data_IF_001443325659
#
_entry.id   IF_001443325659
#
_cell.length_a   1.000
_cell.length_b   1.000
_cell.length_c   1.000
_cell.angle_alpha   90.00
_cell.angle_beta   90.00
_cell.angle_gamma   90.00
#
_symmetry.space_group_name_H-M   'P 1'
#
loop_
_entity.id
_entity.type
_entity.pdbx_description
1 polymer ?
#
# COMPACT_ATOMS: atom_id res chain seq x y z
N UNK A 1 55.72 -10.47 55.95
CA UNK A 1 54.08 -10.87 55.56
C UNK A 1 53.45 -9.48 54.64
N UNK A 2 52.51 -10.01 53.59
CA UNK A 2 52.36 -8.95 52.42
C UNK A 2 51.84 -7.93 52.61
N UNK A 3 52.41 -6.65 51.88
CA UNK A 3 51.41 -5.74 51.12
C UNK A 3 50.62 -5.60 50.35
N UNK A 4 49.57 -5.09 50.57
CA UNK A 4 48.39 -5.35 49.53
C UNK A 4 47.95 -3.78 48.95
N UNK A 5 48.20 -2.83 47.84
CA UNK A 5 48.11 -1.94 47.82
C UNK A 5 46.91 -2.18 46.94
N UNK A 6 45.52 -1.16 47.64
CA UNK A 6 44.17 -1.02 47.15
C UNK A 6 44.06 0.32 46.27
N UNK A 7 44.38 -0.24 44.64
CA UNK A 7 44.24 0.58 43.97
C UNK A 7 42.89 1.22 44.09
N UNK A 8 41.76 2.09 44.19
CA UNK A 8 40.84 2.87 43.91
C UNK A 8 40.97 3.56 42.41
N UNK A 9 40.12 3.03 41.28
CA UNK A 9 40.24 3.51 40.63
C UNK A 9 39.03 4.20 40.33
N UNK A 10 39.50 5.65 41.04
CA UNK A 10 38.39 6.39 40.57
C UNK A 10 37.77 6.99 39.13
N UNK A 11 36.71 6.17 38.95
CA UNK A 11 36.10 6.65 37.86
C UNK A 11 35.88 8.10 37.62
N UNK A 12 36.49 8.35 37.15
CA UNK A 12 36.70 10.42 36.37
C UNK A 12 34.90 10.76 35.93
N UNK A 13 34.19 10.84 37.24
CA UNK A 13 32.81 11.10 36.74
C UNK A 13 32.62 12.59 35.65
N UNK A 14 33.87 12.89 35.34
CA UNK A 14 34.08 14.17 34.14
C UNK A 14 33.45 13.74 32.98
N UNK A 15 34.04 12.27 32.79
CA UNK A 15 33.88 11.99 31.11
C UNK A 15 32.26 10.70 31.08
N UNK A 16 31.81 10.77 32.51
CA UNK A 16 30.45 9.59 32.52
C UNK A 16 29.89 10.82 31.89
N UNK A 17 29.00 12.04 31.88
CA UNK A 17 28.26 12.76 31.85
C UNK A 17 28.05 13.15 30.25
N UNK A 18 28.98 13.43 29.53
CA UNK A 18 28.21 13.24 27.96
C UNK A 18 28.34 12.67 27.30
N UNK A 19 28.74 11.39 27.53
CA UNK A 19 27.99 9.86 26.88
C UNK A 19 26.87 9.79 27.76
N UNK A 20 26.27 10.06 28.52
CA UNK A 20 24.95 9.53 28.90
C UNK A 20 24.06 10.64 28.20
N UNK A 21 24.29 12.33 28.21
CA UNK A 21 23.60 12.98 27.48
C UNK A 21 23.71 12.75 26.17
N UNK A 22 24.26 12.17 25.41
CA UNK A 22 24.21 12.07 24.28
C UNK A 22 23.64 10.25 23.89
N UNK A 23 23.98 9.44 24.39
CA UNK A 23 22.72 8.42 24.21
C UNK A 23 21.44 8.66 24.81
N UNK A 24 21.47 9.25 25.16
CA UNK A 24 19.64 10.04 25.69
C UNK A 24 19.28 10.75 24.89
N UNK A 25 20.12 11.87 24.03
CA UNK A 25 19.86 12.45 23.18
C UNK A 25 19.38 11.98 22.04
N UNK A 26 20.48 10.65 21.50
CA UNK A 26 20.14 10.01 20.26
C UNK A 26 19.31 8.59 20.79
N UNK A 27 18.37 8.32 21.83
CA UNK A 27 17.36 7.75 21.98
C UNK A 27 16.14 8.51 21.78
N UNK A 28 16.32 9.56 22.26
CA UNK A 28 15.14 10.63 21.94
C UNK A 28 14.94 11.00 20.63
N UNK A 29 15.84 10.96 19.55
CA UNK A 29 15.99 11.31 18.47
C UNK A 29 15.03 10.21 17.52
N UNK A 30 15.93 8.90 17.87
CA UNK A 30 15.18 7.75 17.62
C UNK A 30 13.89 7.36 18.19
N UNK A 31 13.28 7.88 18.86
CA UNK A 31 11.78 7.73 19.23
C UNK A 31 11.09 9.08 18.37
N UNK A 32 11.78 10.13 18.73
CA UNK A 32 10.84 11.39 18.01
C UNK A 32 10.95 10.77 16.47
N UNK A 33 11.45 9.97 15.59
CA UNK A 33 11.61 9.80 14.57
C UNK A 33 10.60 8.42 13.96
N UNK A 34 9.90 7.62 15.35
CA UNK A 34 9.33 6.92 14.92
C UNK A 34 7.88 7.13 15.67
N UNK A 35 7.89 8.59 16.20
CA UNK A 35 6.85 9.32 16.65
C UNK A 35 6.09 10.34 15.73
N UNK A 36 7.13 10.70 14.62
CA UNK A 36 6.77 11.53 12.92
C UNK A 36 6.13 10.34 12.27
N UNK A 37 4.72 9.87 12.26
CA UNK A 37 4.22 8.89 11.70
C UNK A 37 4.72 8.79 10.34
N UNK A 38 5.73 9.02 9.55
CA UNK A 38 5.95 7.87 8.27
C UNK A 38 5.97 6.40 8.27
N UNK A 39 4.85 6.18 8.66
CA UNK A 39 4.09 5.00 8.57
C UNK A 39 4.40 4.67 6.90
N UNK A 40 5.43 3.82 6.87
CA UNK A 40 5.06 3.15 5.62
C UNK A 40 3.52 2.29 5.38
N UNK A 41 3.30 3.05 4.82
CA UNK A 41 1.35 2.27 4.67
C UNK A 41 1.81 1.46 3.78
N UNK A 42 2.13 0.24 3.64
CA UNK A 42 2.55 -0.79 2.58
C UNK A 42 1.09 -1.39 2.13
N UNK A 43 1.40 -1.26 0.44
CA UNK A 43 -0.02 -1.99 -0.12
C UNK A 43 -0.76 -2.81 0.66
N UNK A 44 -0.28 -4.15 1.27
CA UNK A 44 -1.38 -5.10 2.07
C UNK A 44 -2.12 -4.25 3.32
N UNK A 45 -1.13 -3.67 3.80
CA UNK A 45 -1.83 -2.81 5.22
C UNK A 45 -3.11 -1.40 4.54
N UNK A 46 -3.07 -1.82 3.35
CA UNK A 46 -4.11 -0.28 2.75
C UNK A 46 -5.19 -1.59 2.35
N UNK A 47 -4.56 -2.80 1.85
CA UNK A 47 -5.84 -3.52 0.61
C UNK A 47 -5.88 -4.72 1.50
N UNK A 48 -5.57 -5.06 2.86
CA UNK A 48 -6.08 -6.53 3.42
C UNK A 48 -7.83 -5.87 4.28
N UNK A 49 -7.98 -4.99 4.71
CA UNK A 49 -9.34 -4.54 5.08
C UNK A 49 -9.87 -3.26 4.23
N UNK A 50 -9.62 -3.29 3.05
CA UNK A 50 -10.87 -2.33 2.13
C UNK A 50 -11.67 -1.42 3.14
N UNK A 51 -12.35 -0.12 2.93
CA UNK A 51 -13.64 0.82 3.20
C UNK A 51 -14.58 0.00 2.36
N UNK A 52 -16.14 -0.07 2.68
CA UNK A 52 -16.91 -0.10 1.74
C UNK A 52 -17.25 1.20 1.02
N UNK A 53 -17.58 0.84 0.26
CA UNK A 53 -17.91 1.99 -1.31
C UNK A 53 -18.89 3.19 -0.18
N UNK A 54 -18.65 4.25 -1.04
CA UNK A 54 -17.55 4.41 -1.42
C UNK A 54 -16.47 4.37 -0.62
N UNK A 55 -14.92 3.82 -1.24
CA UNK A 55 -13.76 3.35 -1.12
C UNK A 55 -12.84 4.69 -0.55
N UNK A 56 -11.57 4.27 -1.03
CA UNK A 56 -10.22 5.43 -0.35
C UNK A 56 -10.65 6.57 -1.39
N UNK A 57 -10.32 7.78 -0.96
CA UNK A 57 -10.15 9.06 -1.74
C UNK A 57 -8.34 8.81 -2.09
N UNK A 58 -9.07 8.51 -3.82
CA UNK A 58 -7.49 8.85 -4.44
C UNK A 58 -6.98 10.16 -4.94
N UNK A 59 -6.35 11.06 -5.53
CA UNK A 59 -5.98 11.96 -6.21
C UNK A 59 -4.88 11.64 -7.63
N UNK A 60 -5.41 12.13 -8.56
CA UNK A 60 -4.65 12.57 -9.95
C UNK A 60 -4.33 13.83 -10.22
N UNK A 61 -2.56 13.78 -10.16
CA UNK A 61 -1.45 15.00 -10.64
C UNK A 61 -2.18 16.15 -9.43
N UNK A 62 -2.19 15.56 -7.95
CA UNK A 62 -2.31 16.23 -6.66
C UNK A 62 -3.76 17.10 -6.52
N UNK A 63 -4.84 16.13 -7.50
CA UNK A 63 -6.22 16.33 -7.56
C UNK A 63 -6.90 15.24 -6.94
N UNK A 64 -8.31 15.62 -5.58
CA UNK A 64 -8.61 14.42 -5.27
C UNK A 64 -9.67 14.28 -6.86
N UNK A 65 -9.99 12.67 -7.11
CA UNK A 65 -10.81 12.18 -8.09
C UNK A 65 -11.92 11.75 -7.62
N UNK A 66 -13.22 11.40 -8.29
CA UNK A 66 -14.41 11.19 -7.94
C UNK A 66 -14.81 9.58 -7.93
N UNK A 67 -15.43 8.81 -7.08
CA UNK A 67 -15.80 7.47 -7.11
C UNK A 67 -15.69 7.11 -8.56
N UNK A 68 -16.61 7.81 -9.21
CA UNK A 68 -16.41 7.13 -10.96
C UNK A 68 -15.63 6.98 -12.30
N UNK A 69 -14.46 8.04 -11.65
CA UNK A 69 -13.10 8.21 -12.11
C UNK A 69 -12.34 6.90 -11.86
N UNK A 70 -12.45 6.76 -10.45
CA UNK A 70 -11.65 5.84 -9.95
C UNK A 70 -12.16 5.39 -8.47
N UNK A 71 -12.57 4.52 -8.34
CA UNK A 71 -12.81 3.70 -7.00
C UNK A 71 -12.29 2.21 -6.41
N UNK A 72 -11.94 2.30 -5.05
CA UNK A 72 -10.86 1.29 -4.58
C UNK A 72 -11.59 0.71 -3.14
N UNK A 73 -12.48 -0.08 -3.47
CA UNK A 73 -13.44 -0.22 -2.02
C UNK A 73 -13.74 -1.85 -1.93
N UNK A 74 -14.50 -2.14 -0.70
CA UNK A 74 -14.33 -3.53 -0.41
C UNK A 74 -15.34 -4.28 -1.38
N UNK A 75 -15.02 -5.71 -1.54
CA UNK A 75 -16.64 -6.15 -2.41
C UNK A 75 -17.97 -6.36 -1.31
N UNK A 76 -18.69 -6.51 -2.28
CA UNK A 76 -20.05 -6.46 -1.60
C UNK A 76 -20.19 -7.87 -0.70
N UNK A 77 -20.84 -6.96 0.52
CA UNK A 77 -21.10 -7.94 1.68
C UNK A 77 -22.24 -8.90 1.73
N UNK A 78 -22.89 -8.68 0.76
CA UNK A 78 -23.97 -9.94 0.39
C UNK A 78 -23.57 -11.11 -0.43
N UNK A 79 -22.73 -10.85 -0.59
CA UNK A 79 -21.76 -12.01 -1.59
C UNK A 79 -20.58 -12.77 -0.49
N UNK A 80 -20.46 -12.08 0.49
CA UNK A 80 -19.69 -12.46 1.58
C UNK A 80 -18.16 -12.12 1.05
N UNK A 81 -18.07 -11.08 0.00
CA UNK A 81 -16.86 -10.39 -0.73
C UNK A 81 -16.04 -9.32 0.11
N UNK A 82 -16.41 -9.08 1.43
CA UNK A 82 -16.05 -7.58 1.94
C UNK A 82 -14.14 -7.98 2.52
N UNK A 83 -14.19 -8.94 2.02
CA UNK A 83 -12.20 -9.58 2.37
C UNK A 83 -11.43 -9.31 0.97
N UNK A 84 -12.40 -9.11 -0.56
CA UNK A 84 -11.74 -9.08 -1.46
C UNK A 84 -11.79 -7.12 -1.65
N UNK A 85 -10.47 -6.24 -2.26
CA UNK A 85 -10.70 -5.22 -2.69
C UNK A 85 -10.70 -5.17 -4.56
N UNK A 86 -11.94 -4.25 -4.43
CA UNK A 86 -12.02 -3.94 -5.86
C UNK A 86 -11.46 -3.01 -6.16
N UNK A 87 -10.83 -2.54 -7.33
CA UNK A 87 -10.40 -1.07 -8.03
C UNK A 87 -10.95 -1.23 -9.33
N UNK A 88 -12.11 0.02 -9.10
CA UNK A 88 -12.92 0.19 -10.63
C UNK A 88 -12.11 1.60 -10.99
N UNK A 89 -11.90 1.60 -12.28
CA UNK A 89 -11.04 2.74 -13.03
C UNK A 89 -11.95 2.96 -14.51
N UNK A 90 -12.22 4.04 -14.35
CA UNK A 90 -13.18 4.97 -15.58
C UNK A 90 -12.13 4.66 -16.65
N UNK A 91 -12.11 4.49 -17.78
CA UNK A 91 -11.37 3.99 -18.89
C UNK A 91 -11.70 5.10 -20.32
N UNK A 92 -10.95 5.57 -21.40
CA UNK A 92 -9.44 5.09 -20.65
C UNK A 92 -9.13 5.89 -19.61
N UNK A 93 -7.92 6.00 -18.97
CA UNK A 93 -7.26 6.27 -17.83
C UNK A 93 -7.49 8.27 -17.98
N UNK A 94 -8.25 8.20 -16.58
CA UNK A 94 -8.38 9.84 -16.50
C UNK A 94 -10.04 10.33 -17.20
N UNK A 95 -11.10 8.97 -17.29
CA UNK A 95 -12.23 9.47 -17.68
C UNK A 95 -13.52 9.23 -16.40
N UNK A 96 -14.51 9.87 -16.38
CA UNK A 96 -15.68 9.16 -15.66
C UNK A 96 -16.64 8.18 -16.55
N UNK A 97 -16.37 7.30 -15.37
CA UNK A 97 -17.02 5.86 -16.17
C UNK A 97 -18.75 6.26 -15.52
N UNK A 98 -19.98 5.85 -16.67
CA UNK A 98 -21.20 5.87 -16.07
C UNK A 98 -21.70 4.21 -15.95
N UNK A 99 -20.80 3.49 -16.42
CA UNK A 99 -21.10 2.05 -16.49
C UNK A 99 -20.14 1.43 -16.94
N UNK A 100 -20.56 -0.42 -16.56
CA UNK A 100 -19.67 -1.13 -16.48
C UNK A 100 -18.46 -0.56 -18.05
N UNK A 101 -19.30 -0.70 -19.36
CA UNK A 101 -18.48 -0.61 -20.36
C UNK A 101 -17.42 0.66 -20.58
N UNK A 102 -17.17 1.36 -19.45
CA UNK A 102 -16.67 2.74 -19.46
C UNK A 102 -15.51 2.61 -18.37
N UNK A 103 -15.44 1.08 -17.80
CA UNK A 103 -14.54 1.15 -16.90
C UNK A 103 -14.16 -0.15 -16.84
N UNK A 104 -13.00 -0.22 -16.37
CA UNK A 104 -12.12 -1.72 -16.10
C UNK A 104 -12.20 -1.82 -14.63
N UNK A 105 -12.31 -3.00 -14.19
CA UNK A 105 -12.17 -3.56 -12.68
C UNK A 105 -11.08 -4.68 -12.77
N UNK A 106 -10.36 -4.39 -11.48
CA UNK A 106 -9.06 -5.27 -11.19
C UNK A 106 -9.48 -5.67 -10.25
N UNK A 107 -9.14 -6.87 -9.38
CA UNK A 107 -9.69 -7.82 -8.11
C UNK A 107 -8.15 -8.13 -7.28
N UNK A 108 -8.24 -7.21 -6.33
CA UNK A 108 -7.18 -7.84 -5.44
C UNK A 108 -8.11 -8.67 -3.90
N UNK A 109 -8.07 -10.17 -4.49
CA UNK A 109 -8.60 -11.47 -3.50
C UNK A 109 -7.64 -12.49 -3.51
N UNK A 110 -6.99 -12.11 -2.39
CA UNK A 110 -5.59 -13.06 -1.66
C UNK A 110 -6.67 -14.49 -0.88
N UNK A 111 -7.59 -14.40 -0.36
CA UNK A 111 -8.59 -15.42 0.14
C UNK A 111 -9.22 -15.75 -0.71
N UNK A 112 -9.53 -15.51 -2.15
CA UNK A 112 -10.39 -16.05 -3.11
C UNK A 112 -11.67 -16.56 -2.81
N UNK A 113 -12.43 -15.47 -2.19
CA UNK A 113 -14.01 -14.91 -2.10
C UNK A 113 -14.54 -14.79 -3.01
N UNK A 114 -14.41 -13.85 -4.38
CA UNK A 114 -14.87 -14.04 -5.60
C UNK A 114 -14.37 -15.04 -6.39
N UNK A 115 -15.33 -15.76 -6.60
CA UNK A 115 -15.52 -16.96 -7.33
C UNK A 115 -16.25 -16.57 -8.67
N UNK A 116 -15.36 -15.96 -9.05
CA UNK A 116 -16.01 -15.71 -10.85
C UNK A 116 -14.83 -16.41 -11.94
N UNK A 117 -15.60 -16.53 -12.94
CA UNK A 117 -14.75 -17.08 -13.99
C UNK A 117 -14.36 -15.78 -14.94
N UNK A 118 -14.67 -14.94 -14.40
CA UNK A 118 -13.99 -13.32 -15.04
C UNK A 118 -12.65 -12.82 -14.85
N UNK A 119 -12.54 -13.49 -13.65
CA UNK A 119 -10.95 -13.16 -12.81
C UNK A 119 -10.49 -14.50 -13.41
N UNK A 120 -9.22 -14.64 -14.29
CA UNK A 120 -8.48 -15.55 -14.73
C UNK A 120 -7.62 -16.15 -13.97
N UNK A 121 -6.71 -15.10 -13.08
CA UNK A 121 -5.67 -15.52 -12.12
C UNK A 121 -6.01 -14.85 -10.94
N UNK A 122 -5.47 -15.28 -9.72
CA UNK A 122 -4.93 -14.84 -8.47
C UNK A 122 -3.78 -13.38 -8.48
N UNK A 123 -4.01 -12.38 -7.54
CA UNK A 123 -3.49 -11.36 -7.34
C UNK A 123 -1.72 -11.78 -7.00
N UNK A 124 -1.04 -11.32 -7.44
CA UNK A 124 0.26 -11.20 -6.96
C UNK A 124 1.21 -9.86 -6.15
N UNK A 125 0.88 -11.02 -5.05
CA UNK A 125 1.26 -9.73 -3.41
C UNK A 125 2.23 -8.92 -3.71
N UNK A 126 3.74 -9.83 -4.69
CA UNK A 126 5.04 -9.35 -4.83
C UNK A 126 5.57 -9.54 -5.97
N UNK A 127 4.77 -8.85 -7.45
CA UNK A 127 4.86 -8.93 -8.13
C UNK A 127 6.58 -7.94 -8.49
N UNK A 128 7.11 -8.27 -9.52
CA UNK A 128 8.02 -7.20 -10.42
C UNK A 128 7.21 -6.30 -11.11
N UNK A 129 7.83 -4.98 -11.03
CA UNK A 129 6.57 -4.24 -11.47
C UNK A 129 7.68 -4.35 -13.58
N UNK A 130 7.09 -4.72 -14.89
CA UNK A 130 7.39 -4.37 -15.44
C UNK A 130 8.07 -3.31 -15.93
N UNK A 131 9.07 -3.55 -16.88
CA UNK A 131 9.95 -2.61 -17.29
C UNK A 131 9.40 -1.42 -18.34
N UNK A 132 8.45 -1.77 -18.77
CA UNK A 132 7.69 -0.94 -19.66
C UNK A 132 6.66 0.05 -18.98
N UNK A 133 6.16 -0.37 -17.26
CA UNK A 133 5.02 0.02 -16.98
C UNK A 133 5.72 1.36 -16.15
N UNK A 134 4.01 2.01 -16.88
CA UNK A 134 3.90 3.73 -17.07
C UNK A 134 3.13 4.15 -15.78
N UNK A 135 3.16 5.12 -15.18
CA UNK A 135 2.57 5.39 -13.91
C UNK A 135 1.41 6.39 -14.30
N UNK A 136 0.06 5.95 -14.04
CA UNK A 136 -1.70 6.71 -14.35
C UNK A 136 -1.15 7.96 -13.82
N UNK A 137 -0.84 8.05 -12.95
CA UNK A 137 -0.57 9.53 -12.11
C UNK A 137 -1.42 9.26 -10.62
N UNK A 138 -2.25 8.46 -10.70
CA UNK A 138 -3.28 8.23 -9.27
C UNK A 138 -2.36 8.00 -8.32
N UNK A 139 -2.58 8.33 -6.95
CA UNK A 139 -2.19 8.17 -5.69
C UNK A 139 -2.82 8.13 -4.38
N UNK A 140 -2.37 7.63 -3.99
CA UNK A 140 -3.24 7.58 -2.31
C UNK A 140 -2.10 7.42 -1.36
N UNK A 141 -1.54 8.15 -0.86
CA UNK A 141 -0.51 8.80 0.06
C UNK A 141 0.60 8.21 -0.88
N UNK A 142 1.65 6.99 -0.04
CA UNK A 142 2.86 6.50 -0.91
C UNK A 142 2.18 5.62 -2.21
N UNK A 143 1.29 5.19 -1.94
CA UNK A 143 0.68 3.72 -3.44
C UNK A 143 0.33 4.80 -4.77
N UNK A 144 0.78 4.12 -5.51
CA UNK A 144 0.48 4.66 -6.80
C UNK A 144 0.21 3.49 -7.60
N UNK A 145 -0.88 3.77 -8.95
CA UNK A 145 -0.97 2.98 -9.88
C UNK A 145 -0.28 2.82 -11.41
N UNK A 146 0.17 1.54 -11.72
CA UNK A 146 0.83 1.78 -13.22
C UNK A 146 0.18 0.69 -13.81
N UNK A 147 0.11 1.10 -15.39
CA UNK A 147 0.06 0.17 -16.35
C UNK A 147 1.12 -0.26 -16.87
N UNK A 148 1.33 -1.06 -17.45
CA UNK A 148 1.94 -1.69 -18.73
C UNK A 148 1.48 -2.32 -19.79
N UNK A 149 2.09 -1.98 -21.13
CA UNK A 149 1.51 -1.84 -22.31
C UNK A 149 1.53 -3.30 -23.10
N UNK A 150 2.60 -4.31 -22.26
CA UNK A 150 2.49 -5.78 -22.41
C UNK A 150 1.53 -6.51 -21.64
N UNK A 151 0.94 -5.51 -20.25
CA UNK A 151 0.16 -6.48 -19.76
C UNK A 151 -1.37 -5.44 -19.92
N UNK A 152 -1.45 -5.00 -20.66
CA UNK A 152 -2.55 -3.69 -20.14
C UNK A 152 -3.76 -3.81 -20.13
N UNK A 153 -4.60 -5.43 -20.96
CA UNK A 153 -5.39 -5.88 -20.91
C UNK A 153 -5.78 -6.67 -19.52
N UNK A 154 -4.71 -7.11 -19.16
CA UNK A 154 -4.83 -8.41 -18.03
C UNK A 154 -4.86 -7.42 -16.42
N UNK A 155 -4.07 -6.41 -16.44
CA UNK A 155 -3.38 -6.25 -14.98
C UNK A 155 -3.21 -4.65 -14.70
N UNK A 156 -3.43 -4.56 -13.14
CA UNK A 156 -2.69 -3.29 -12.90
C UNK A 156 -2.19 -3.51 -11.70
N UNK A 157 -1.40 -2.69 -12.05
CA UNK A 157 0.02 -2.83 -10.69
C UNK A 157 -0.31 -1.46 -9.69
N UNK A 158 0.02 -2.19 -8.59
CA UNK A 158 -0.60 -1.31 -7.59
C UNK A 158 1.24 -1.29 -6.58
N UNK A 159 1.71 0.01 -6.82
CA UNK A 159 2.91 0.16 -6.33
C UNK A 159 3.33 0.81 -4.60
N UNK A 160 3.45 0.47 -4.06
CA UNK A 160 3.98 0.94 -2.17
C UNK A 160 5.55 0.74 -1.99
N UNK A 161 5.44 1.46 -0.94
CA UNK A 161 6.67 1.29 -0.56
C UNK A 161 7.66 0.29 -0.47
N UNK A 162 7.04 -0.66 0.12
CA UNK A 162 7.80 -2.26 0.42
C UNK A 162 7.13 -3.50 -0.98
N UNK A 163 5.94 -3.48 -1.87
CA UNK A 163 5.83 -4.08 -2.77
C UNK A 163 4.94 -3.17 -3.58
N UNK A 164 5.06 -4.19 -4.70
CA UNK A 164 4.19 -3.92 -5.89
C UNK A 164 3.37 -5.33 -5.73
N UNK A 165 2.14 -5.29 -6.03
CA UNK A 165 1.23 -6.03 -6.22
C UNK A 165 0.69 -5.99 -7.68
N UNK A 166 0.37 -7.09 -8.24
CA UNK A 166 -0.24 -7.19 -9.33
C UNK A 166 -1.88 -7.65 -9.36
N UNK A 167 -2.58 -6.89 -10.02
CA UNK A 167 -4.31 -7.22 -9.41
C UNK A 167 -4.51 -7.70 -11.08
N UNK A 168 -5.28 -8.73 -11.23
CA UNK A 168 -5.42 -9.63 -12.37
C UNK A 168 -7.12 -8.56 -12.53
N UNK A 169 -7.19 -8.35 -14.07
CA UNK A 169 -8.05 -7.56 -14.42
C UNK A 169 -9.45 -8.66 -14.44
N UNK A 170 -10.72 -8.20 -13.71
CA UNK A 170 -12.07 -8.99 -14.38
C UNK A 170 -12.87 -8.77 -15.48
N UNK A 171 -12.71 -9.28 -16.57
CA UNK A 171 -13.42 -9.74 -17.99
C UNK A 171 -14.25 -10.16 -18.42
N UNK A 172 -15.83 -9.99 -18.29
CA UNK A 172 -16.49 -8.87 -17.87
C UNK A 172 -16.23 -8.23 -16.52
N UNK A 173 -16.44 -7.43 -15.69
CA UNK A 173 -16.47 -6.92 -14.52
C UNK A 173 -17.46 -7.89 -13.81
N UNK A 174 -16.90 -8.12 -12.22
CA UNK A 174 -17.22 -8.77 -11.56
C UNK A 174 -18.33 -8.23 -11.32
N UNK A 175 -19.70 -8.35 -11.26
CA UNK A 175 -20.92 -7.90 -10.14
C UNK A 175 -21.37 -9.42 -9.56
N UNK A 176 -21.86 -8.98 -8.30
CA UNK A 176 -23.09 -9.67 -7.71
C UNK A 176 -24.15 -9.37 -8.04
N UNK A 177 -25.48 -10.09 -8.03
CA UNK A 177 -26.89 -9.29 -8.25
C UNK A 177 -27.76 -10.08 -7.78
#
# INVERSE_FOLDING_TARGET
MFLIPTSRRLLNRRTAYPLLLGIVALLLLAWGANRLGVGKTSVAALFDYPPDYPGYTWTRNGQPVSPQELDVSAGGRHCDWESATFLTLGWPVGTHSAGSSQARQYVRDPHGVVKSAYVSEKPVLRAMLPVDALPTGYQHGLVQLFLSPSDDDLAIYVVGPDATERWPRSNPMTGCI
#
